data_IF_319830509527
#
_entry.id   IF_319830509527
#
_cell.length_a   1.000
_cell.length_b   1.000
_cell.length_c   1.000
_cell.angle_alpha   90.00
_cell.angle_beta   90.00
_cell.angle_gamma   90.00
#
_symmetry.space_group_name_H-M   'P 1'
#
loop_
_entity.id
_entity.type
_entity.pdbx_description
1 polymer ?
#
# COMPACT_ATOMS: atom_id res chain seq x y z
N UNK A 1 6.21 -0.48 12.45
CA UNK A 1 5.98 -2.12 11.91
C UNK A 1 4.43 -3.00 12.01
N UNK A 2 3.78 -3.06 13.00
CA UNK A 2 2.66 -3.43 12.86
C UNK A 2 1.60 -2.48 12.09
N UNK A 3 1.75 -1.43 12.68
CA UNK A 3 0.99 -0.22 11.38
C UNK A 3 1.50 0.12 10.26
N UNK A 4 2.42 -0.69 9.38
CA UNK A 4 3.16 -0.59 7.89
C UNK A 4 2.68 -2.14 7.93
N UNK A 5 2.51 -2.90 8.30
CA UNK A 5 1.43 -4.28 7.88
C UNK A 5 0.26 -4.45 7.86
N UNK A 6 -0.50 -3.67 8.56
CA UNK A 6 -1.93 -3.04 8.33
C UNK A 6 -2.09 -2.14 7.11
N UNK A 7 -1.49 -1.06 6.92
CA UNK A 7 -1.31 -0.56 5.41
C UNK A 7 -1.47 -1.20 4.27
N UNK A 8 0.01 -2.18 4.72
CA UNK A 8 -0.28 -3.18 3.37
C UNK A 8 -1.16 -3.95 3.59
N UNK A 9 -1.87 -4.46 4.33
CA UNK A 9 -3.21 -5.38 4.00
C UNK A 9 -4.40 -4.48 3.37
N UNK A 10 -4.44 -3.47 3.88
CA UNK A 10 -5.12 -2.81 4.03
C UNK A 10 -5.34 -2.12 2.04
N UNK A 11 -3.90 -1.89 1.24
CA UNK A 11 -3.79 -1.63 0.14
C UNK A 11 -4.41 -2.98 -0.55
N UNK A 12 -3.51 -4.22 -0.29
CA UNK A 12 -4.20 -5.40 -1.06
C UNK A 12 -5.83 -5.52 -1.02
N UNK A 13 -6.35 -5.60 -0.16
CA UNK A 13 -7.85 -5.53 0.15
C UNK A 13 -8.85 -4.56 -0.92
N UNK A 14 -7.96 -3.45 -0.79
CA UNK A 14 -8.53 -2.25 -1.79
C UNK A 14 -8.30 -2.45 -3.00
N UNK A 15 -7.24 -2.99 -3.93
CA UNK A 15 -7.03 -3.43 -4.79
C UNK A 15 -7.87 -4.34 -5.57
N UNK A 16 -7.81 -5.35 -4.34
CA UNK A 16 -8.99 -6.56 -4.67
C UNK A 16 -10.43 -6.32 -5.22
N UNK A 17 -10.79 -5.48 -4.34
CA UNK A 17 -12.12 -5.17 -4.28
C UNK A 17 -12.06 -4.14 -5.88
N UNK A 18 -10.77 -3.51 -6.28
CA UNK A 18 -11.24 -2.39 -7.15
C UNK A 18 -11.45 -3.84 -8.58
N UNK A 19 -10.48 -4.74 -8.59
CA UNK A 19 -9.97 -5.56 -9.78
C UNK A 19 -11.61 -6.67 -10.07
N UNK A 20 -12.49 -6.60 -8.64
CA UNK A 20 -13.65 -7.37 -8.78
C UNK A 20 -14.71 -6.65 -9.39
N UNK A 21 -14.55 -4.73 -9.07
CA UNK A 21 -15.70 -4.23 -9.59
C UNK A 21 -15.10 -3.80 -10.67
N UNK A 22 -13.88 -3.58 -11.66
CA UNK A 22 -13.56 -2.59 -12.73
C UNK A 22 -13.35 -3.92 -13.62
N UNK A 23 -12.74 -4.83 -13.25
CA UNK A 23 -12.44 -6.04 -14.27
C UNK A 23 -10.94 -5.60 -14.38
N UNK A 24 -10.15 -4.66 -13.76
CA UNK A 24 -8.61 -4.12 -14.24
C UNK A 24 -8.15 -4.01 -12.80
N UNK A 25 -6.62 -4.40 -12.85
CA UNK A 25 -5.68 -3.59 -12.46
C UNK A 25 -5.46 -2.03 -12.32
N UNK A 26 -5.49 -1.54 -10.90
CA UNK A 26 -4.95 -0.63 -10.71
C UNK A 26 -3.61 0.30 -11.50
N UNK A 27 -3.73 1.24 -11.97
CA UNK A 27 -2.71 1.44 -12.67
C UNK A 27 -1.76 2.59 -12.10
N UNK A 28 -0.35 2.53 -12.33
CA UNK A 28 0.64 3.05 -11.66
C UNK A 28 1.54 2.76 -10.67
N UNK A 29 2.50 3.04 -10.22
CA UNK A 29 3.06 2.34 -9.05
C UNK A 29 2.54 2.76 -7.81
N UNK A 30 2.87 2.34 -6.92
CA UNK A 30 1.97 2.38 -5.85
C UNK A 30 3.17 3.64 -5.12
N UNK A 31 2.51 4.45 -4.72
CA UNK A 31 2.87 5.50 -4.18
C UNK A 31 3.96 5.06 -2.68
N UNK A 32 5.24 5.44 -3.33
CA UNK A 32 5.87 5.40 -2.07
C UNK A 32 5.63 6.01 -1.14
N UNK A 33 5.79 5.83 0.17
CA UNK A 33 5.12 6.83 1.37
C UNK A 33 6.61 7.32 1.12
N UNK A 34 6.84 8.69 1.32
CA UNK A 34 8.40 9.28 1.43
C UNK A 34 8.51 9.64 2.64
N UNK A 35 10.10 9.10 3.00
CA UNK A 35 10.90 9.92 3.83
C UNK A 35 10.69 9.45 5.23
N UNK A 36 9.48 8.67 6.13
CA UNK A 36 9.60 7.98 7.04
C UNK A 36 10.08 7.08 8.09
N UNK A 37 10.91 5.98 6.97
CA UNK A 37 11.53 4.96 7.03
C UNK A 37 13.01 5.27 7.70
N UNK A 38 13.68 6.59 8.01
CA UNK A 38 14.97 6.64 7.85
C UNK A 38 15.32 7.58 9.50
N UNK A 39 14.61 7.57 9.92
CA UNK A 39 14.74 7.65 11.66
C UNK A 39 15.39 5.89 12.23
N UNK A 40 16.31 5.55 11.50
CA UNK A 40 17.29 4.22 12.38
C UNK A 40 18.83 4.61 12.06
N UNK A 41 19.44 5.83 13.16
CA UNK A 41 20.32 6.26 13.63
C UNK A 41 20.54 7.14 14.81
N UNK A 42 19.76 6.89 16.14
CA UNK A 42 21.26 7.64 17.33
C UNK A 42 21.51 6.59 17.82
#
# INVERSE_FOLDING_TARGET
KNLERIGDYTTSIAEQIHFIETGTQPDGDRPKADGTSVLSSL
#
